data_IF_029833356335
#
_entry.id   IF_029833356335
#
_cell.length_a   1.000
_cell.length_b   1.000
_cell.length_c   1.000
_cell.angle_alpha   90.00
_cell.angle_beta   90.00
_cell.angle_gamma   90.00
#
_symmetry.space_group_name_H-M   'P 1'
#
loop_
_entity.id
_entity.type
_entity.pdbx_description
1 polymer ?
#
# COMPACT_ATOMS: atom_id res chain seq x y z
N UNK A 1 13.75 42.15 31.91
CA UNK A 1 14.06 42.59 30.92
C UNK A 1 15.25 42.05 30.44
N UNK A 2 15.94 41.03 29.49
CA UNK A 2 16.98 40.94 29.30
C UNK A 2 16.98 40.58 27.63
N UNK A 3 17.73 40.88 26.99
CA UNK A 3 17.40 40.76 25.32
C UNK A 3 18.27 39.24 24.73
N UNK A 4 16.93 38.79 23.73
CA UNK A 4 17.36 37.94 23.05
C UNK A 4 18.78 38.10 21.89
N UNK A 5 19.45 37.14 22.34
CA UNK A 5 20.71 37.11 21.19
C UNK A 5 19.94 36.60 19.51
N UNK A 6 20.78 37.30 19.05
CA UNK A 6 20.34 37.11 17.13
C UNK A 6 20.82 35.72 16.23
N UNK A 7 19.97 35.64 15.16
CA UNK A 7 20.24 34.91 14.02
C UNK A 7 21.52 35.21 13.77
N UNK A 8 22.20 34.37 13.85
CA UNK A 8 23.55 34.06 12.69
C UNK A 8 24.56 33.56 13.22
N UNK A 9 24.36 32.09 12.81
CA UNK A 9 25.54 31.48 12.42
C UNK A 9 25.03 29.84 12.48
N UNK A 10 24.60 30.10 10.65
CA UNK A 10 25.08 28.57 9.82
C UNK A 10 26.52 28.71 9.39
N UNK A 11 26.63 26.95 10.63
CA UNK A 11 27.91 26.33 10.35
C UNK A 11 28.29 25.93 9.09
N UNK A 12 29.12 26.21 8.44
CA UNK A 12 29.49 26.49 6.83
C UNK A 12 30.27 24.46 7.03
N UNK A 13 29.59 24.58 5.60
CA UNK A 13 29.38 22.82 4.95
C UNK A 13 31.15 22.95 4.32
N UNK A 14 32.00 22.09 5.26
CA UNK A 14 33.31 21.46 4.76
C UNK A 14 33.35 20.55 3.94
N UNK A 15 33.03 21.30 2.08
CA UNK A 15 33.41 20.88 1.29
C UNK A 15 34.59 19.79 1.22
N UNK A 16 34.98 18.17 1.63
CA UNK A 16 36.43 17.95 1.06
C UNK A 16 35.70 17.05 -0.22
N UNK A 17 36.48 17.48 -1.44
CA UNK A 17 36.59 16.95 -2.78
C UNK A 17 37.81 16.77 -2.74
N UNK A 18 38.04 15.19 -3.19
CA UNK A 18 39.31 14.61 -3.82
C UNK A 18 39.45 13.57 -3.44
N UNK A 19 38.95 12.79 -4.44
CA UNK A 19 39.67 11.66 -5.03
C UNK A 19 39.63 11.73 -6.54
N UNK A 20 40.83 12.02 -7.82
CA UNK A 20 40.33 12.37 -8.68
C UNK A 20 40.79 10.77 -9.93
N UNK A 21 39.28 10.74 -10.38
CA UNK A 21 39.51 9.00 -11.73
C UNK A 21 38.65 8.30 -10.69
N UNK A 22 37.32 8.17 -11.46
CA UNK A 22 36.37 7.06 -11.73
C UNK A 22 35.04 7.60 -11.86
N UNK A 23 34.54 7.29 -13.10
CA UNK A 23 33.29 7.35 -13.55
C UNK A 23 32.24 8.86 -13.25
N UNK A 24 32.97 10.30 -14.04
CA UNK A 24 31.45 11.08 -14.22
C UNK A 24 30.06 11.06 -14.53
N UNK A 25 30.24 9.51 -15.91
CA UNK A 25 29.22 9.93 -16.76
C UNK A 25 27.92 8.76 -15.89
N UNK A 26 28.47 7.82 -15.18
CA UNK A 26 27.11 6.91 -14.27
C UNK A 26 26.30 7.42 -13.00
N UNK A 27 27.03 8.39 -12.29
CA UNK A 27 26.31 9.09 -11.35
C UNK A 27 24.81 10.22 -11.88
N UNK A 28 24.94 10.11 -13.24
CA UNK A 28 23.88 11.66 -13.23
C UNK A 28 22.83 11.07 -13.76
N UNK A 29 23.10 9.43 -14.29
CA UNK A 29 21.74 8.49 -14.61
C UNK A 29 21.06 7.66 -14.16
N UNK A 30 21.54 7.64 -13.68
CA UNK A 30 20.94 6.31 -12.40
C UNK A 30 20.23 6.93 -10.85
N UNK A 31 20.33 8.23 -10.81
CA UNK A 31 19.18 8.78 -10.09
C UNK A 31 17.66 9.18 -10.76
N UNK A 32 18.05 9.91 -11.94
CA UNK A 32 16.42 9.81 -13.02
C UNK A 32 16.16 8.40 -13.36
N UNK A 33 16.38 7.61 -13.50
CA UNK A 33 16.52 5.56 -13.53
C UNK A 33 15.55 5.53 -12.63
N UNK A 34 15.79 5.62 -11.42
CA UNK A 34 15.06 4.99 -10.31
C UNK A 34 13.93 6.03 -10.14
N UNK A 35 13.86 6.76 -10.48
CA UNK A 35 12.48 8.08 -10.22
C UNK A 35 11.56 7.33 -11.25
N UNK A 36 12.67 7.39 -12.23
CA UNK A 36 11.30 7.13 -13.62
C UNK A 36 10.84 5.60 -13.61
N UNK A 37 11.47 4.65 -12.94
CA UNK A 37 10.96 3.11 -12.44
C UNK A 37 10.04 3.30 -11.83
N UNK A 38 9.80 4.23 -10.87
CA UNK A 38 9.23 4.33 -9.28
C UNK A 38 7.70 4.76 -9.91
N UNK A 39 7.55 6.20 -10.89
CA UNK A 39 6.92 6.51 -11.75
C UNK A 39 6.29 5.78 -12.48
N UNK A 40 6.88 4.86 -13.29
CA UNK A 40 5.92 4.09 -13.47
C UNK A 40 5.93 2.94 -13.56
N UNK A 41 5.97 2.62 -12.21
CA UNK A 41 5.65 1.33 -11.46
C UNK A 41 4.24 2.02 -10.92
N UNK A 42 4.44 3.09 -9.96
CA UNK A 42 2.85 3.77 -9.15
C UNK A 42 1.72 4.06 -10.44
N UNK A 43 2.34 4.46 -10.94
CA UNK A 43 1.68 4.91 -12.95
C UNK A 43 1.07 3.51 -13.39
N UNK A 44 1.13 2.38 -13.61
CA UNK A 44 0.92 1.40 -14.19
C UNK A 44 0.21 0.26 -13.17
N UNK A 45 0.51 0.42 -12.00
CA UNK A 45 0.39 -0.37 -10.99
C UNK A 45 -1.17 -0.71 -11.64
N UNK A 46 -1.77 0.18 -11.04
CA UNK A 46 -3.73 0.45 -11.19
C UNK A 46 -4.56 -0.88 -12.47
N UNK A 47 -3.59 -0.20 -13.69
CA UNK A 47 -3.25 -1.39 -14.83
C UNK A 47 -3.36 -2.79 -14.72
N UNK A 48 -1.98 -2.70 -14.20
CA UNK A 48 -1.66 -4.52 -13.60
C UNK A 48 -2.60 -5.02 -13.04
N UNK A 49 -2.83 -4.64 -11.79
CA UNK A 49 -3.79 -4.85 -11.11
C UNK A 49 -5.57 -4.90 -11.65
N UNK A 50 -6.16 -4.41 -12.37
CA UNK A 50 -7.35 -4.38 -13.28
C UNK A 50 -7.31 -5.32 -14.46
N UNK A 51 -5.92 -5.41 -14.99
CA UNK A 51 -5.80 -6.42 -16.03
C UNK A 51 -5.77 -7.57 -15.34
N UNK A 52 -5.19 -7.94 -14.17
CA UNK A 52 -5.23 -9.20 -13.43
C UNK A 52 -6.68 -9.76 -12.96
N UNK A 53 -7.57 -8.83 -12.62
CA UNK A 53 -9.11 -9.04 -11.86
C UNK A 53 -9.89 -9.68 -12.98
N UNK A 54 -9.85 -8.91 -14.01
CA UNK A 54 -10.12 -8.89 -15.46
C UNK A 54 -10.21 -10.46 -16.07
N UNK A 55 -8.57 -11.06 -16.40
CA UNK A 55 -8.37 -12.16 -17.04
C UNK A 55 -8.79 -13.34 -15.80
N UNK A 56 -9.08 -13.18 -14.36
CA UNK A 56 -9.52 -14.40 -13.90
C UNK A 56 -11.07 -14.26 -13.77
N UNK A 57 -12.08 -13.14 -14.27
CA UNK A 57 -13.29 -13.39 -14.51
C UNK A 57 -13.63 -14.14 -15.96
N UNK A 58 -12.70 -13.44 -16.98
CA UNK A 58 -12.75 -13.42 -18.59
C UNK A 58 -12.95 -15.06 -18.71
N UNK A 59 -12.31 -16.05 -18.20
CA UNK A 59 -11.59 -17.61 -18.23
C UNK A 59 -10.20 -17.58 -18.98
N UNK A 60 -9.58 -16.52 -20.00
CA UNK A 60 -8.50 -16.70 -20.48
C UNK A 60 -7.61 -17.08 -20.04
N UNK A 61 -7.29 -16.73 -18.71
CA UNK A 61 -6.24 -17.56 -18.51
C UNK A 61 -6.87 -19.12 -17.71
N UNK A 62 -5.89 -20.11 -18.74
CA UNK A 62 -5.86 -20.71 -17.67
C UNK A 62 -5.15 -21.21 -16.16
N UNK A 63 -4.78 -22.76 -15.95
CA UNK A 63 -5.24 -22.81 -14.25
C UNK A 63 -4.42 -21.91 -13.57
N UNK A 64 -3.29 -21.66 -14.00
CA UNK A 64 -2.38 -20.19 -13.68
C UNK A 64 -2.93 -19.09 -14.21
N UNK A 65 -4.57 -18.50 -13.47
CA UNK A 65 -4.93 -17.29 -13.71
C UNK A 65 -3.72 -15.96 -13.68
N UNK A 66 -3.84 -15.63 -14.82
CA UNK A 66 -2.70 -14.62 -15.00
C UNK A 66 -2.42 -13.47 -14.62
N UNK A 67 -1.46 -13.81 -13.56
CA UNK A 67 -1.19 -12.49 -12.25
C UNK A 67 -0.41 -11.26 -13.08
N UNK A 68 -0.90 -10.99 -13.75
CA UNK A 68 -0.44 -9.53 -14.75
C UNK A 68 0.39 -8.83 -13.78
N UNK A 69 -0.62 -8.18 -12.30
CA UNK A 69 0.10 -6.92 -11.72
C UNK A 69 1.63 -7.53 -10.49
N UNK A 70 1.50 -9.12 -10.87
CA UNK A 70 2.70 -9.61 -10.28
C UNK A 70 4.02 -9.25 -11.50
N UNK A 71 3.78 -9.82 -12.60
CA UNK A 71 5.09 -9.80 -13.37
C UNK A 71 5.21 -8.18 -13.40
N UNK A 72 4.25 -6.99 -13.72
CA UNK A 72 4.99 -5.47 -13.60
C UNK A 72 5.92 -5.60 -12.17
N UNK A 73 4.69 -5.65 -11.05
CA UNK A 73 5.53 -5.27 -9.99
C UNK A 73 7.41 -6.07 -10.10
N UNK A 74 7.20 -7.14 -10.58
CA UNK A 74 8.55 -7.99 -10.89
C UNK A 74 9.96 -7.06 -11.67
N UNK A 75 9.03 -6.64 -12.70
CA UNK A 75 9.53 -6.46 -13.30
C UNK A 75 10.01 -4.57 -13.29
N UNK A 76 9.52 -3.62 -12.39
CA UNK A 76 9.56 -2.82 -11.50
C UNK A 76 10.44 -3.03 -10.52
N UNK A 77 10.53 -4.23 -9.79
CA UNK A 77 11.67 -4.42 -8.47
C UNK A 77 12.71 -5.07 -9.20
N UNK A 78 12.97 -5.97 -10.47
CA UNK A 78 14.09 -6.48 -10.91
C UNK A 78 15.02 -4.55 -11.41
N UNK A 79 13.99 -3.96 -11.84
CA UNK A 79 14.85 -2.55 -12.26
C UNK A 79 15.46 -1.91 -11.32
N UNK A 80 14.55 -1.77 -10.34
CA UNK A 80 14.86 -0.84 -9.55
C UNK A 80 16.76 -1.50 -8.37
N UNK A 81 16.59 -2.77 -8.73
CA UNK A 81 17.48 -3.15 -8.13
C UNK A 81 19.07 -3.07 -8.55
N UNK A 82 18.24 -3.28 -10.23
CA UNK A 82 20.13 -2.83 -10.71
C UNK A 82 20.12 -1.72 -11.02
N UNK A 83 19.07 -0.87 -11.02
CA UNK A 83 19.35 0.68 -10.73
C UNK A 83 20.09 1.41 -10.19
N UNK A 84 19.93 0.58 -8.75
CA UNK A 84 20.26 0.58 -7.62
C UNK A 84 22.15 0.34 -7.22
N UNK A 85 22.25 -0.89 -8.24
CA UNK A 85 23.56 -1.61 -7.97
C UNK A 85 24.46 -0.94 -9.27
N UNK A 86 23.92 -0.80 -10.23
CA UNK A 86 25.14 -0.06 -10.86
C UNK A 86 25.52 1.30 -10.63
N UNK A 87 24.80 1.73 -9.13
CA UNK A 87 25.44 2.90 -8.11
C UNK A 87 26.49 3.00 -7.31
N UNK A 88 26.30 1.59 -7.22
CA UNK A 88 27.72 1.20 -6.10
C UNK A 88 26.82 1.82 -4.65
N UNK A 89 25.48 2.19 -4.39
CA UNK A 89 25.16 2.88 -3.27
C UNK A 89 23.82 2.14 -2.32
N UNK A 90 23.80 0.74 -3.00
CA UNK A 90 23.31 -0.09 -1.87
C UNK A 90 23.67 -0.30 -1.28
N UNK A 91 23.33 -0.15 0.80
CA UNK A 91 23.31 -0.21 2.10
C UNK A 91 23.57 -1.90 2.05
N UNK A 92 24.78 -2.10 2.58
CA UNK A 92 25.66 -3.49 2.90
C UNK A 92 24.14 -4.43 3.55
N UNK A 93 23.20 -3.67 4.24
CA UNK A 93 22.23 -4.79 4.78
C UNK A 93 21.06 -4.88 3.69
N UNK A 94 20.84 -3.95 2.55
CA UNK A 94 20.05 -4.37 1.28
C UNK A 94 20.62 -5.71 0.36
N UNK A 95 21.61 -5.24 0.19
CA UNK A 95 22.92 -6.54 -0.44
C UNK A 95 22.95 -7.73 0.22
N UNK A 96 22.94 -7.81 1.62
CA UNK A 96 22.52 -9.12 2.34
C UNK A 96 21.12 -9.66 2.16
N UNK A 97 19.77 -8.64 2.13
CA UNK A 97 18.39 -8.97 1.85
C UNK A 97 18.78 -9.39 0.41
N UNK A 98 19.15 -8.74 -0.39
CA UNK A 98 19.06 -9.68 -2.25
C UNK A 98 20.27 -10.81 -2.12
N UNK A 99 20.70 -10.74 -1.03
CA UNK A 99 21.35 -12.16 -1.50
C UNK A 99 20.60 -12.85 -0.47
N UNK A 100 19.62 -13.34 0.23
CA UNK A 100 18.58 -14.25 1.20
C UNK A 100 17.90 -14.44 -0.03
N UNK A 101 17.19 -13.20 -0.44
CA UNK A 101 16.36 -14.00 -1.39
C UNK A 101 16.57 -14.63 -2.63
N UNK A 102 18.06 -14.39 -3.26
CA UNK A 102 18.53 -14.81 -4.43
C UNK A 102 18.66 -16.24 -4.13
N UNK A 103 19.01 -16.34 -2.81
CA UNK A 103 19.15 -18.10 -1.94
C UNK A 103 17.62 -18.58 -1.75
N UNK A 104 16.77 -18.15 -1.24
CA UNK A 104 15.74 -18.35 -1.07
C UNK A 104 14.66 -18.56 -2.50
N UNK A 105 14.82 -18.09 -3.42
CA UNK A 105 14.15 -18.22 -4.70
C UNK A 105 14.69 -18.81 -5.32
N UNK A 106 16.40 -19.80 -4.97
CA UNK A 106 17.35 -20.99 -5.67
C UNK A 106 16.43 -21.81 -5.03
N UNK A 107 16.66 -21.63 -3.66
CA UNK A 107 16.61 -23.15 -2.89
C UNK A 107 14.51 -23.29 -3.39
N UNK A 108 13.84 -22.82 -3.50
CA UNK A 108 12.36 -23.09 -4.21
C UNK A 108 12.46 -23.32 -5.60
N UNK A 109 13.25 -22.68 -6.35
CA UNK A 109 14.06 -23.28 -7.76
C UNK A 109 14.48 -24.80 -7.87
N UNK A 110 15.49 -25.49 -6.76
CA UNK A 110 15.78 -26.37 -6.96
C UNK A 110 14.52 -27.62 -6.24
N UNK A 111 13.97 -27.16 -5.14
CA UNK A 111 13.59 -28.36 -4.75
C UNK A 111 12.02 -28.27 -5.49
N UNK A 112 11.56 -27.41 -6.31
CA UNK A 112 11.10 -27.72 -7.59
C UNK A 112 11.26 -28.30 -8.71
N UNK A 113 12.89 -28.35 -8.84
CA UNK A 113 13.86 -29.31 -10.17
C UNK A 113 13.61 -30.50 -9.33
N UNK A 114 13.70 -30.72 -8.42
CA UNK A 114 13.75 -31.80 -7.76
C UNK A 114 12.01 -33.12 -7.27
N UNK A 115 11.03 -32.27 -7.84
CA UNK A 115 10.08 -32.74 -7.78
C UNK A 115 9.40 -32.33 -6.17
N UNK A 116 9.90 -31.96 -5.51
CA UNK A 116 9.44 -32.26 -3.71
C UNK A 116 8.69 -30.67 -4.03
N UNK A 117 7.56 -30.21 -4.97
CA UNK A 117 6.88 -29.20 -5.11
C UNK A 117 6.11 -29.10 -6.14
N UNK A 118 4.77 -28.81 -6.24
CA UNK A 118 4.14 -28.45 -7.29
C UNK A 118 4.65 -27.33 -7.93
N UNK A 119 4.07 -27.04 -8.92
CA UNK A 119 3.73 -25.73 -9.97
C UNK A 119 3.12 -24.49 -8.87
N UNK A 120 2.01 -24.90 -8.59
CA UNK A 120 1.54 -24.10 -7.87
C UNK A 120 1.96 -23.73 -6.20
N UNK A 121 2.35 -24.30 -5.90
CA UNK A 121 3.35 -24.21 -4.28
C UNK A 121 4.85 -23.18 -4.39
N UNK A 122 5.79 -23.82 -5.86
CA UNK A 122 6.56 -22.52 -6.01
C UNK A 122 6.19 -21.58 -6.14
N UNK A 123 5.29 -21.19 -7.18
CA UNK A 123 4.61 -19.57 -7.74
C UNK A 123 4.05 -19.12 -6.72
N UNK A 124 3.61 -19.77 -5.28
CA UNK A 124 2.96 -19.08 -4.17
C UNK A 124 4.19 -18.74 -3.26
N UNK A 125 5.14 -19.74 -3.33
CA UNK A 125 6.62 -19.65 -2.45
C UNK A 125 7.43 -18.12 -2.75
N UNK A 126 7.32 -18.17 -4.04
CA UNK A 126 8.04 -17.35 -5.27
C UNK A 126 7.32 -16.07 -4.76
N UNK A 127 6.25 -15.39 -4.65
CA UNK A 127 5.33 -14.63 -4.51
C UNK A 127 5.33 -13.92 -3.22
N UNK A 128 5.60 -15.11 -2.16
CA UNK A 128 5.94 -14.58 -0.86
C UNK A 128 6.80 -14.00 -0.57
N UNK A 129 8.06 -14.81 -0.84
CA UNK A 129 9.41 -14.19 -0.95
C UNK A 129 9.65 -12.60 -1.50
N UNK A 130 9.15 -12.50 -2.88
CA UNK A 130 8.93 -11.23 -3.47
C UNK A 130 8.42 -9.92 -2.63
N UNK A 131 7.07 -10.38 -2.20
CA UNK A 131 6.30 -9.29 -1.09
C UNK A 131 7.08 -9.04 -0.33
N UNK A 132 7.90 -9.68 0.48
CA UNK A 132 8.47 -9.41 1.77
C UNK A 132 9.04 -8.46 1.43
N UNK A 133 10.76 -9.08 0.14
CA UNK A 133 11.64 -8.17 -0.52
C UNK A 133 11.28 -7.01 -0.99
N UNK A 134 9.91 -7.11 -1.46
CA UNK A 134 9.66 -5.68 -2.64
C UNK A 134 9.34 -4.36 -1.52
N UNK A 135 9.34 -4.46 -0.13
CA UNK A 135 9.33 -3.44 1.28
C UNK A 135 10.51 -2.50 1.39
N UNK A 136 11.57 -3.74 1.17
CA UNK A 136 12.89 -3.30 1.61
C UNK A 136 13.17 -2.32 0.08
N UNK A 137 13.29 -3.00 -0.92
CA UNK A 137 13.58 -2.32 -2.09
C UNK A 137 12.81 -1.36 -2.48
N UNK A 138 11.52 -0.87 -2.42
CA UNK A 138 10.74 0.52 -2.16
C UNK A 138 11.42 1.39 -1.24
N UNK A 139 11.66 0.98 -0.19
CA UNK A 139 12.39 1.94 1.11
C UNK A 139 13.59 2.96 0.38
N UNK A 140 14.62 1.40 0.31
CA UNK A 140 16.07 1.91 -0.24
C UNK A 140 15.57 2.72 -1.98
N UNK A 141 15.45 2.37 -2.46
CA UNK A 141 14.91 3.19 -3.87
C UNK A 141 14.16 4.89 -3.56
N UNK A 142 13.33 4.96 -2.62
CA UNK A 142 13.00 5.94 -2.13
C UNK A 142 13.80 7.05 -1.52
N UNK A 143 14.47 5.91 -0.35
CA UNK A 143 15.41 6.67 0.38
C UNK A 143 16.28 7.48 -0.19
N UNK A 144 16.96 6.96 -1.79
CA UNK A 144 18.09 7.68 -2.83
C UNK A 144 17.55 8.87 -3.13
N UNK A 145 16.03 8.93 -3.18
CA UNK A 145 15.64 10.31 -4.30
C UNK A 145 15.91 11.25 -3.31
N UNK A 146 15.88 12.64 -4.23
CA UNK A 146 15.83 13.68 -3.64
C UNK A 146 14.40 14.36 -3.41
N UNK A 147 14.38 15.37 -2.30
CA UNK A 147 13.08 16.21 -1.46
C UNK A 147 12.34 16.62 -3.32
N UNK A 148 12.72 17.24 -3.87
CA UNK A 148 12.01 17.35 -5.21
C UNK A 148 11.85 16.25 -6.07
N UNK A 149 12.42 15.35 -5.82
CA UNK A 149 11.87 13.95 -6.76
C UNK A 149 11.33 13.41 -6.14
N UNK A 150 10.88 13.36 -4.86
CA UNK A 150 9.68 12.67 -3.62
C UNK A 150 8.43 13.76 -3.85
N UNK A 151 8.48 15.44 -3.92
CA UNK A 151 7.67 15.93 -4.69
C UNK A 151 6.90 15.71 -5.62
N UNK A 152 7.58 15.57 -7.12
CA UNK A 152 7.70 15.22 -8.03
C UNK A 152 6.33 13.70 -8.27
N UNK A 153 6.98 12.51 -7.07
CA UNK A 153 5.99 11.62 -6.71
C UNK A 153 4.97 11.43 -6.20
N UNK A 154 4.38 12.64 -5.61
CA UNK A 154 3.49 12.51 -4.79
C UNK A 154 2.73 12.65 -5.54
N UNK A 155 2.49 13.58 -6.16
CA UNK A 155 0.90 13.73 -7.37
C UNK A 155 0.46 12.13 -8.57
N UNK A 156 1.48 11.31 -8.38
CA UNK A 156 1.77 10.15 -8.77
C UNK A 156 0.96 9.01 -8.10
N UNK A 157 1.66 9.23 -7.05
CA UNK A 157 0.38 8.26 -5.59
C UNK A 157 -0.68 8.40 -5.43
N UNK A 158 -0.91 9.78 -5.51
CA UNK A 158 -2.24 10.23 -5.22
C UNK A 158 -3.05 9.65 -6.04
N UNK A 159 -2.95 10.09 -7.56
CA UNK A 159 -3.46 9.70 -8.20
C UNK A 159 -4.12 8.10 -8.66
N UNK A 160 -3.18 7.65 -8.38
CA UNK A 160 -2.90 6.20 -8.14
C UNK A 160 -3.97 5.23 -6.91
N UNK A 161 -3.69 6.07 -5.79
CA UNK A 161 -4.57 5.36 -4.70
C UNK A 161 -6.19 6.19 -5.12
N UNK A 162 -5.91 7.62 -5.55
CA UNK A 162 -7.88 7.85 -6.07
C UNK A 162 -8.62 6.83 -6.78
N UNK A 163 -7.35 6.00 -8.33
CA UNK A 163 -7.95 5.13 -9.39
C UNK A 163 -8.46 3.93 -8.34
N UNK A 164 -7.67 3.45 -7.37
CA UNK A 164 -8.06 2.45 -6.28
C UNK A 164 -9.32 2.47 -5.69
N UNK A 165 -9.25 3.59 -4.91
CA UNK A 165 -10.66 4.10 -4.79
C UNK A 165 -11.94 4.25 -5.43
N UNK A 166 -11.61 5.11 -6.45
CA UNK A 166 -12.98 5.23 -7.43
C UNK A 166 -13.15 4.07 -8.26
N UNK A 167 -12.44 3.09 -8.00
CA UNK A 167 -12.73 1.93 -8.47
C UNK A 167 -13.76 0.42 -7.62
N UNK A 168 -13.55 1.05 -6.39
CA UNK A 168 -14.52 0.20 -5.27
C UNK A 168 -15.70 1.12 -5.21
N UNK A 169 -15.73 2.54 -5.47
CA UNK A 169 -16.62 3.05 -5.66
C UNK A 169 -17.74 2.38 -7.03
N UNK A 170 -16.76 2.17 -8.00
CA UNK A 170 -17.63 2.06 -9.39
C UNK A 170 -18.51 0.86 -9.13
N UNK A 171 -17.81 -0.42 -8.07
CA UNK A 171 -17.63 -1.65 -7.99
C UNK A 171 -19.24 -1.53 -7.23
N UNK A 172 -19.67 -0.67 -6.17
CA UNK A 172 -20.75 -0.64 -5.17
C UNK A 172 -21.78 -0.17 -6.31
N UNK A 173 -21.11 0.93 -7.03
CA UNK A 173 -22.77 1.54 -7.27
C UNK A 173 -23.09 0.87 -8.88
N UNK A 174 -22.44 0.36 -9.50
CA UNK A 174 -22.56 -0.46 -10.80
C UNK A 174 -22.81 -2.26 -10.36
N UNK A 175 -22.45 -2.42 -9.37
CA UNK A 175 -22.46 -3.81 -8.81
C UNK A 175 -21.66 -4.61 -9.83
N UNK A 176 -20.40 -4.41 -9.57
CA UNK A 176 -19.28 -5.11 -10.44
C UNK A 176 -19.27 -5.80 -10.65
N UNK A 177 -19.58 -7.61 -10.69
CA UNK A 177 -19.31 -8.53 -9.90
C UNK A 177 -17.49 -9.19 -9.76
N UNK A 178 -16.87 -8.51 -10.41
CA UNK A 178 -15.24 -8.73 -10.48
C UNK A 178 -14.73 -7.91 -9.92
N UNK A 179 -15.52 -7.06 -8.94
CA UNK A 179 -14.67 -6.06 -7.61
C UNK A 179 -15.71 -5.80 -6.43
N UNK A 180 -16.36 -7.43 -6.39
CA UNK A 180 -16.63 -7.67 -5.13
C UNK A 180 -15.47 -8.83 -3.79
N UNK A 181 -15.87 -8.19 -3.22
CA UNK A 181 -14.35 -8.76 -2.00
C UNK A 181 -14.97 -10.23 -1.82
N UNK A 182 -16.28 -10.74 -1.87
CA UNK A 182 -16.30 -11.97 -1.43
C UNK A 182 -16.95 -12.50 -2.72
N UNK A 183 -16.69 -13.92 -2.73
CA UNK A 183 -17.56 -14.77 -4.34
C UNK A 183 -17.87 -15.98 -3.56
N UNK A 184 -19.63 -16.20 -3.38
CA UNK A 184 -19.97 -17.30 -2.93
C UNK A 184 -21.36 -17.23 -2.85
N UNK A 185 -22.36 -17.86 -2.86
CA UNK A 185 -24.07 -18.02 -3.16
C UNK A 185 -24.39 -17.64 -1.97
N UNK A 186 -23.79 -17.61 -0.77
CA UNK A 186 -24.12 -17.16 0.93
C UNK A 186 -23.84 -15.74 0.57
N UNK A 187 -24.96 -14.66 0.06
CA UNK A 187 -24.94 -13.46 0.61
C UNK A 187 -24.49 -12.50 1.68
N UNK A 188 -23.74 -13.10 2.59
CA UNK A 188 -23.79 -12.93 3.91
C UNK A 188 -22.46 -11.72 4.33
N UNK A 189 -21.45 -11.24 3.35
CA UNK A 189 -20.51 -10.86 3.63
C UNK A 189 -20.75 -9.70 2.35
N UNK A 190 -21.37 -8.03 2.39
CA UNK A 190 -21.56 -7.48 1.48
C UNK A 190 -19.68 -6.36 1.95
N UNK A 191 -18.94 -6.04 0.12
CA UNK A 191 -17.99 -5.53 0.45
C UNK A 191 -17.64 -5.79 -0.78
N UNK A 192 -16.56 -4.72 -1.64
CA UNK A 192 -16.10 -4.50 -2.74
C UNK A 192 -14.81 -4.14 -2.73
N UNK A 193 -13.71 -5.06 -3.11
CA UNK A 193 -11.89 -4.49 -3.21
C UNK A 193 -11.94 -3.76 -4.45
N UNK A 194 -12.30 -3.66 -4.90
CA UNK A 194 -12.33 -2.96 -6.59
C UNK A 194 -11.42 -3.66 -7.05
N UNK A 195 -10.32 -3.11 -8.06
CA UNK A 195 -9.24 -3.68 -8.73
C UNK A 195 -8.04 -4.35 -8.29
N UNK A 196 -7.77 -4.52 -7.28
CA UNK A 196 -6.93 -4.88 -6.39
C UNK A 196 -7.38 -6.44 -5.81
N UNK A 197 -6.37 -7.28 -6.70
CA UNK A 197 -6.62 -9.31 -6.15
C UNK A 197 -7.36 -9.69 -5.25
N UNK A 198 -6.27 -9.32 -4.04
CA UNK A 198 -6.72 -9.81 -2.72
C UNK A 198 -6.81 -8.45 -1.80
N UNK A 199 -8.42 -9.18 -0.93
CA UNK A 199 -8.82 -8.20 -0.04
C UNK A 199 -8.21 -7.69 0.94
N UNK A 200 -7.47 -8.41 1.55
CA UNK A 200 -6.69 -7.91 2.31
C UNK A 200 -5.37 -6.63 2.36
N UNK A 201 -4.75 -6.95 0.91
CA UNK A 201 -3.87 -5.90 0.10
C UNK A 201 -4.85 -4.50 -0.07
N UNK A 202 -6.20 -4.56 -0.67
CA UNK A 202 -6.89 -3.10 -0.62
C UNK A 202 -7.61 -2.89 0.52
N UNK A 203 -7.19 -3.60 1.85
CA UNK A 203 -7.39 -2.84 2.76
C UNK A 203 -6.72 -1.76 3.86
N UNK A 204 -5.48 -2.59 3.37
CA UNK A 204 -4.16 -2.20 3.93
C UNK A 204 -3.67 -0.63 2.58
N UNK A 205 -4.20 -0.87 1.79
CA UNK A 205 -4.13 0.21 0.72
C UNK A 205 -4.82 1.01 1.13
N UNK A 206 -6.35 0.88 1.08
CA UNK A 206 -6.88 2.35 1.98
C UNK A 206 -6.52 2.87 2.83
N UNK A 207 -6.13 1.40 4.52
CA UNK A 207 -5.61 2.37 5.51
C UNK A 207 -4.64 3.35 5.60
N UNK A 208 -3.33 2.75 4.46
CA UNK A 208 -2.11 3.31 4.23
C UNK A 208 -2.44 4.46 3.36
N UNK A 209 -3.65 4.96 2.70
CA UNK A 209 -3.81 5.93 1.82
C UNK A 209 -4.50 7.00 2.31
N UNK A 210 -5.20 6.51 3.84
CA UNK A 210 -5.85 7.69 4.50
C UNK A 210 -4.99 7.96 5.39
N UNK A 211 -4.18 7.31 5.75
CA UNK A 211 -2.98 7.38 6.70
C UNK A 211 -2.29 8.78 6.87
N UNK A 212 -1.75 8.86 4.78
CA UNK A 212 -1.33 10.10 4.33
C UNK A 212 -2.22 10.93 4.07
N UNK A 213 -2.78 10.63 3.97
CA UNK A 213 -3.99 11.99 3.81
C UNK A 213 -4.29 12.39 5.10
N UNK A 214 -4.34 12.11 6.12
CA UNK A 214 -4.49 12.74 7.37
C UNK A 214 -3.23 13.08 7.57
N UNK A 215 -1.89 13.22 7.53
CA UNK A 215 -0.56 13.11 7.96
C UNK A 215 -0.28 14.61 7.30
N UNK A 216 -0.96 14.33 6.09
CA UNK A 216 -0.74 15.81 4.77
C UNK A 216 -1.72 16.65 5.33
N UNK A 217 -2.72 16.30 5.94
CA UNK A 217 -3.79 17.35 7.06
C UNK A 217 -2.95 18.27 8.39
N UNK A 218 -2.28 16.96 8.72
CA UNK A 218 -1.41 17.04 9.90
C UNK A 218 -0.49 18.32 9.61
N UNK A 219 0.27 18.17 8.30
CA UNK A 219 1.04 19.27 8.34
C UNK A 219 1.00 20.54 7.56
N UNK A 220 -0.17 20.36 6.43
CA UNK A 220 -0.27 21.56 5.44
C UNK A 220 -1.47 21.86 5.99
N UNK A 221 -2.39 21.66 7.37
CA UNK A 221 -3.67 22.10 7.05
C UNK A 221 -4.97 21.52 6.43
N UNK A 222 -5.95 21.80 6.23
CA UNK A 222 -7.36 21.47 5.80
C UNK A 222 -6.95 22.08 4.30
N UNK A 223 -6.63 21.63 3.05
CA UNK A 223 -7.70 22.13 1.88
C UNK A 223 -8.75 21.42 1.12
N UNK A 224 -9.86 22.25 0.35
CA UNK A 224 -10.71 21.24 0.12
C UNK A 224 -10.51 20.28 -0.86
N UNK A 225 -9.42 19.97 -1.64
CA UNK A 225 -8.86 18.77 -2.46
C UNK A 225 -8.52 17.75 -1.45
N UNK A 226 -7.94 18.11 -0.28
CA UNK A 226 -7.01 16.77 1.11
C UNK A 226 -8.66 16.78 1.77
N UNK A 227 -9.36 17.05 2.02
CA UNK A 227 -11.15 16.85 2.49
C UNK A 227 -11.58 15.62 1.57
N UNK A 228 -11.89 16.08 0.53
CA UNK A 228 -12.38 14.77 -0.63
C UNK A 228 -11.47 13.84 -0.78
N UNK A 229 -10.12 13.92 -0.53
CA UNK A 229 -9.20 12.37 -1.04
C UNK A 229 -9.32 11.74 0.29
N UNK A 230 -9.61 12.54 1.26
CA UNK A 230 -9.65 12.15 2.83
C UNK A 230 -10.61 11.17 2.49
N UNK A 231 -12.09 11.87 3.12
CA UNK A 231 -13.31 11.21 2.43
C UNK A 231 -13.65 10.12 1.59
N UNK A 232 -13.19 10.51 0.22
CA UNK A 232 -12.80 9.03 -0.57
C UNK A 232 -12.54 7.94 -0.11
N UNK A 233 -11.23 8.13 0.25
CA UNK A 233 -10.34 7.31 1.10
C UNK A 233 -10.93 6.22 2.18
N UNK A 234 -11.54 7.10 2.80
CA UNK A 234 -12.41 6.79 4.26
C UNK A 234 -13.30 5.58 3.95
N UNK A 235 -14.53 6.57 3.06
CA UNK A 235 -15.88 5.68 2.43
C UNK A 235 -14.97 4.39 1.93
N UNK A 236 -13.78 4.61 1.37
CA UNK A 236 -13.74 3.38 0.28
C UNK A 236 -12.94 2.23 1.16
N UNK A 237 -12.40 2.92 2.02
CA UNK A 237 -11.96 1.55 3.64
C UNK A 237 -13.30 0.78 3.59
N UNK A 238 -14.32 1.71 4.24
CA UNK A 238 -15.57 1.29 4.77
C UNK A 238 -16.29 -0.07 3.60
N UNK A 239 -16.42 0.49 2.13
CA UNK A 239 -16.90 -0.68 1.41
C UNK A 239 -15.83 -1.39 0.75
N UNK A 240 -15.06 -1.65 1.61
CA UNK A 240 -14.24 -2.82 1.14
C UNK A 240 -14.94 -4.15 1.95
N UNK A 241 -15.64 -3.63 2.64
CA UNK A 241 -16.54 -4.76 3.93
C UNK A 241 -15.61 -6.02 4.73
N UNK A 242 -14.15 -5.41 4.67
CA UNK A 242 -12.91 -5.97 6.00
C UNK A 242 -13.38 -5.45 7.48
N UNK A 243 -13.35 -6.76 8.44
CA UNK A 243 -12.68 -6.19 9.50
C UNK A 243 -11.85 -4.96 10.08
N UNK A 244 -10.92 -5.52 8.92
CA UNK A 244 -8.95 -4.94 9.01
C UNK A 244 -9.89 -3.49 8.27
N UNK A 245 -10.54 -3.33 7.39
CA UNK A 245 -10.54 -1.97 6.71
C UNK A 245 -11.23 -1.15 7.59
N UNK A 246 -12.71 -1.32 8.06
CA UNK A 246 -13.09 -0.82 9.20
C UNK A 246 -12.03 -0.45 10.09
N UNK A 247 -11.94 -1.43 10.57
CA UNK A 247 -11.12 -0.51 12.44
C UNK A 247 -9.40 -0.13 12.10
N UNK A 248 -8.84 -0.32 10.97
CA UNK A 248 -7.61 0.32 10.26
C UNK A 248 -8.60 1.67 10.20
N UNK A 249 -9.34 2.33 9.07
CA UNK A 249 -9.63 3.45 8.86
C UNK A 249 -10.07 3.97 9.91
N UNK A 250 -10.77 3.59 11.36
CA UNK A 250 -11.21 4.21 12.60
C UNK A 250 -10.25 4.58 13.34
N UNK A 251 -8.83 3.25 13.40
CA UNK A 251 -7.68 3.56 13.92
C UNK A 251 -6.78 4.67 13.90
N UNK A 252 -6.77 4.96 12.26
CA UNK A 252 -6.23 6.26 11.71
C UNK A 252 -6.98 7.27 11.67
N UNK A 253 -8.70 7.62 12.13
CA UNK A 253 -8.88 8.95 12.22
C UNK A 253 -9.06 9.12 13.73
N UNK A 254 -8.65 8.34 14.66
CA UNK A 254 -8.50 8.23 15.87
C UNK A 254 -7.54 9.21 16.37
N UNK A 255 -5.80 8.00 15.62
CA UNK A 255 -4.88 8.95 15.58
C UNK A 255 -4.59 10.31 15.22
N UNK A 256 -5.21 10.36 13.79
CA UNK A 256 -5.59 11.79 13.29
C UNK A 256 -5.81 12.63 14.92
N UNK A 257 -7.12 12.49 15.08
CA UNK A 257 -7.72 13.32 16.33
C UNK A 257 -6.73 13.61 17.35
N UNK A 258 -6.13 12.43 18.26
CA UNK A 258 -5.21 12.58 19.11
C UNK A 258 -4.19 13.45 18.58
N UNK A 259 -3.59 13.31 17.44
CA UNK A 259 -2.51 14.47 17.42
C UNK A 259 -2.85 15.56 16.63
N UNK A 260 -3.91 16.06 16.79
CA UNK A 260 -4.16 17.23 16.71
C UNK A 260 -4.83 18.24 18.13
N UNK A 261 -6.10 17.45 18.53
CA UNK A 261 -6.26 18.14 19.02
C UNK A 261 -5.97 17.40 21.26
N UNK A 262 -6.07 18.28 21.78
CA UNK A 262 -6.05 17.91 22.99
C UNK A 262 -7.16 16.71 23.57
N UNK A 263 -6.06 15.64 24.88
CA UNK A 263 -7.11 14.34 24.97
C UNK A 263 -8.70 14.31 25.29
N UNK A 264 -8.54 15.22 26.24
CA UNK A 264 -10.46 15.49 25.98
C UNK A 264 -11.45 15.62 24.70
N UNK A 265 -10.70 16.66 24.16
CA UNK A 265 -11.44 16.96 22.87
C UNK A 265 -11.42 16.01 21.65
N UNK A 266 -10.27 15.12 21.41
CA UNK A 266 -10.03 14.38 20.80
C UNK A 266 -10.66 13.12 21.17
N UNK A 267 -11.10 12.87 22.24
CA UNK A 267 -12.20 11.56 22.92
C UNK A 267 -13.03 11.61 22.61
N UNK A 268 -14.10 13.21 23.03
CA UNK A 268 -15.13 13.22 22.46
C UNK A 268 -15.23 13.58 20.65
N UNK A 269 -14.92 13.97 19.59
CA UNK A 269 -14.94 14.08 18.26
C UNK A 269 -14.54 12.76 18.06
N UNK A 270 -13.60 11.76 18.56
CA UNK A 270 -13.64 10.36 18.20
C UNK A 270 -14.77 9.69 18.31
N UNK A 271 -15.02 9.59 19.60
CA UNK A 271 -16.47 8.74 19.85
C UNK A 271 -18.09 8.94 19.09
N UNK A 272 -17.90 10.73 18.83
CA UNK A 272 -18.83 11.17 17.60
C UNK A 272 -18.62 10.94 16.73
N UNK A 273 -17.52 10.76 15.57
CA UNK A 273 -16.99 10.12 14.32
C UNK A 273 -17.44 8.39 14.56
N UNK A 274 -16.51 7.59 15.74
CA UNK A 274 -17.31 5.89 15.53
C UNK A 274 -18.68 6.01 16.09
N UNK A 275 -19.89 6.63 16.72
CA UNK A 275 -20.81 7.07 16.37
C UNK A 275 -21.95 7.14 15.25
N UNK A 276 -21.27 7.95 14.44
CA UNK A 276 -21.44 8.15 13.09
C UNK A 276 -21.66 7.22 12.10
N UNK A 277 -20.22 7.15 12.35
CA UNK A 277 -19.72 5.66 11.56
C UNK A 277 -20.49 4.19 11.81
N UNK A 278 -20.22 4.29 13.21
CA UNK A 278 -21.67 2.77 13.27
C UNK A 278 -23.60 2.64 12.94
N UNK A 279 -23.51 4.39 12.85
CA UNK A 279 -25.01 4.44 12.68
C UNK A 279 -25.12 4.19 10.87
N UNK A 280 -24.10 4.16 10.05
CA UNK A 280 -23.94 3.96 8.44
C UNK A 280 -24.42 2.43 8.34
N UNK A 281 -25.07 2.76 7.38
CA UNK A 281 -25.63 1.13 7.04
C UNK A 281 -24.49 0.15 6.58
N UNK A 282 -23.11 0.52 6.46
CA UNK A 282 -22.19 -0.02 5.34
C UNK A 282 -21.78 -0.78 6.87
N UNK A 283 -21.72 0.45 8.25
CA UNK A 283 -20.65 -0.58 9.67
C UNK A 283 -21.39 -1.25 9.91
N UNK A 284 -23.04 -1.30 10.15
CA UNK A 284 -23.50 -1.72 10.62
C UNK A 284 -23.92 -3.17 10.15
N UNK A 285 -23.61 -3.60 9.19
CA UNK A 285 -23.23 -4.94 8.62
C UNK A 285 -22.43 -5.65 9.23
N UNK A 286 -21.27 -4.46 9.08
CA UNK A 286 -19.67 -5.12 9.99
C UNK A 286 -19.93 -6.13 11.53
N UNK A 287 -20.27 -5.14 11.88
CA UNK A 287 -20.73 -5.07 13.79
C UNK A 287 -21.98 -6.04 13.91
N UNK A 288 -23.36 -6.08 13.22
CA UNK A 288 -24.18 -7.03 13.33
C UNK A 288 -23.38 -8.72 13.09
N UNK A 289 -22.34 -8.83 12.06
CA UNK A 289 -22.07 -10.03 11.84
C UNK A 289 -20.72 -10.21 12.91
N UNK A 290 -20.55 -9.31 13.45
CA UNK A 290 -19.14 -9.59 14.67
C UNK A 290 -20.16 -10.45 15.84
N UNK A 291 -21.36 -10.03 16.05
CA UNK A 291 -22.17 -10.60 17.29
C UNK A 291 -22.62 -12.23 16.88
N UNK A 292 -22.99 -12.19 15.42
CA UNK A 292 -23.67 -13.75 14.81
C UNK A 292 -22.31 -14.48 14.83
N UNK A 293 -20.74 -14.57 15.17
CA UNK A 293 -19.84 -15.39 14.96
C UNK A 293 -19.52 -15.54 16.36
N UNK A 294 -20.16 -14.24 17.90
CA UNK A 294 -19.63 -15.10 18.51
C UNK A 294 -20.69 -15.99 19.58
N UNK A 295 -22.06 -15.88 18.47
CA UNK A 295 -23.46 -16.72 18.93
C UNK A 295 -23.08 -17.55 17.86
N UNK A 296 -22.30 -18.45 17.47
CA UNK A 296 -22.19 -19.47 15.83
C UNK A 296 -23.75 -20.21 16.87
N UNK A 297 -24.36 -20.81 15.47
CA UNK A 297 -25.51 -21.92 15.39
C UNK A 297 -25.00 -22.99 16.47
N UNK A 298 -25.20 -22.89 17.31
CA UNK A 298 -25.14 -24.25 18.53
C UNK A 298 -24.96 -24.13 20.08
N UNK A 299 -25.94 -22.90 20.01
CA UNK A 299 -26.08 -22.40 21.50
C UNK A 299 -27.92 -22.49 21.46
N UNK A 300 -27.93 -23.85 21.23
CA UNK A 300 -29.54 -24.15 21.54
C UNK A 300 -29.09 -24.38 23.04
N UNK A 301 -29.61 -24.20 23.59
CA UNK A 301 -29.90 -23.93 25.67
C UNK A 301 -30.98 -25.56 25.31
N UNK A 302 -29.76 -26.35 25.86
CA UNK A 302 -31.02 -27.60 26.55
C UNK A 302 -31.94 -26.87 27.48
N UNK A 303 -32.87 -26.92 27.69
CA UNK A 303 -34.10 -26.54 28.66
C UNK A 303 -35.11 -27.48 28.28
#
# INVERSE_FOLDING_TARGET
MYAQPSMSDFGTYRTLTGCPGVGGGTVYLTRPLVWTLLVAGFALSPVGDFLSVFALKGGVGGDFGARYSLFLRGIVLAGLVVAMSIRGKVQLSSLRIMLLVAVAISASSISYALAGMTNGEYVEEVIAILKVFSFFVYVAALSGLSDRQLAKLEPVVRAALLIYALSIFAGAIFSIDMFRSYRGDTQIRAGYKGIVYAQNETSALMMVGLAYGCLRVLRRGWTLLDAVFVGVLLIASLLVGTKGGVVGALGVLCGYLYARHGVFHATVRAAVAVSLLASTPGVRIVVVLSDSYRHGPGAVKSG
#
